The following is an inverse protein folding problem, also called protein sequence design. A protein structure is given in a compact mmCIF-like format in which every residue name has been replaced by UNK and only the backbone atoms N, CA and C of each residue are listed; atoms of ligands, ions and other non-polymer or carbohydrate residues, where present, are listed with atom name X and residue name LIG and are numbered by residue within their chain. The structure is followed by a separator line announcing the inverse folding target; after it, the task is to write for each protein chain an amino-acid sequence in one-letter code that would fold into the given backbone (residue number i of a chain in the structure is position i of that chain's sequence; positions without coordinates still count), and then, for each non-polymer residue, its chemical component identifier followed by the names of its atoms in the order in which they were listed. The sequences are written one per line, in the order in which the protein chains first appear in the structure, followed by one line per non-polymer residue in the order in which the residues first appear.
data_IF_990871097819
#
_entry.id   IF_990871097819
#
_cell.length_a   1.000
_cell.length_b   1.000
_cell.length_c   1.000
_cell.angle_alpha   90.00
_cell.angle_beta   90.00
_cell.angle_gamma   90.00
#
_symmetry.space_group_name_H-M   'P 1'
#
loop_
_entity.id
_entity.type
_entity.pdbx_description
1 polymer ?
#
# COMPACT_ATOMS: atom_id res chain seq x y z
N UNK A 1 -19.05 -7.14 30.09
CA UNK A 1 -20.09 -5.82 29.00
C UNK A 1 -21.42 -6.14 29.31
N UNK A 2 -22.25 -5.88 29.54
CA UNK A 2 -23.39 -5.84 29.35
C UNK A 2 -23.71 -5.85 28.46
N UNK A 3 -25.22 -6.81 27.99
CA UNK A 3 -26.10 -6.77 26.83
C UNK A 3 -27.11 -6.11 26.25
N UNK A 4 -26.53 -4.58 26.00
CA UNK A 4 -28.32 -3.91 26.10
C UNK A 4 -29.24 -4.33 24.72
N UNK A 5 -30.38 -3.81 24.64
CA UNK A 5 -31.84 -3.94 23.52
C UNK A 5 -32.55 -2.23 23.88
N UNK A 6 -33.03 -2.26 22.66
CA UNK A 6 -33.53 -1.16 22.70
C UNK A 6 -34.63 -0.77 23.14
N UNK A 7 -34.88 -1.77 24.57
CA UNK A 7 -35.99 -1.19 25.68
C UNK A 7 -35.20 -1.69 27.20
N UNK A 8 -33.62 -2.14 27.42
CA UNK A 8 -32.98 -2.46 27.97
C UNK A 8 -32.01 -2.27 28.06
N UNK A 9 -31.36 -2.24 29.56
CA UNK A 9 -29.90 -1.67 29.29
C UNK A 9 -28.83 -2.90 29.84
N UNK A 10 -29.38 -3.63 29.97
CA UNK A 10 -28.74 -5.42 29.88
C UNK A 10 -30.47 -6.33 30.23
N UNK A 11 -30.30 -7.00 28.81
CA UNK A 11 -31.46 -8.11 29.10
C UNK A 11 -31.32 -9.27 30.41
N UNK A 12 -29.87 -9.39 30.48
CA UNK A 12 -29.30 -10.68 31.40
C UNK A 12 -29.22 -10.07 32.75
N UNK A 13 -30.09 -9.00 32.85
CA UNK A 13 -29.79 -7.89 34.60
C UNK A 13 -30.64 -9.21 35.70
N UNK A 14 -31.68 -9.61 35.51
CA UNK A 14 -32.66 -9.93 36.21
C UNK A 14 -32.16 -11.88 36.50
N UNK A 15 -31.08 -12.37 35.26
CA UNK A 15 -30.80 -13.68 35.53
C UNK A 15 -29.08 -13.52 36.29
N UNK A 16 -28.59 -12.51 36.67
CA UNK A 16 -27.23 -12.02 37.07
C UNK A 16 -27.94 -11.65 38.55
N UNK A 17 -28.96 -10.94 39.00
CA UNK A 17 -29.36 -10.67 40.07
C UNK A 17 -29.83 -11.88 40.96
N UNK A 18 -30.25 -13.31 40.71
CA UNK A 18 -30.56 -14.60 41.05
C UNK A 18 -29.80 -15.21 41.04
N UNK A 19 -28.11 -14.70 40.68
CA UNK A 19 -27.32 -16.01 40.79
C UNK A 19 -27.64 -16.98 39.68
N UNK A 20 -28.05 -16.61 38.59
CA UNK A 20 -28.52 -17.74 37.72
C UNK A 20 -27.49 -17.62 36.60
N UNK A 21 -26.65 -16.56 36.06
CA UNK A 21 -26.10 -16.41 34.76
C UNK A 21 -24.59 -16.91 35.37
N UNK A 22 -23.86 -17.47 34.40
CA UNK A 22 -22.29 -17.99 33.93
C UNK A 22 -21.69 -17.20 33.30
N UNK A 23 -21.28 -16.61 33.82
CA UNK A 23 -20.33 -15.39 32.55
C UNK A 23 -19.19 -16.06 32.36
N UNK A 24 -19.19 -16.22 30.74
CA UNK A 24 -18.06 -16.82 30.17
C UNK A 24 -17.09 -15.50 29.65
N UNK A 25 -15.62 -16.10 29.15
CA UNK A 25 -15.14 -15.38 28.27
C UNK A 25 -15.21 -15.21 27.03
N UNK A 26 -14.45 -14.32 26.51
CA UNK A 26 -14.54 -14.36 24.81
C UNK A 26 -13.18 -14.97 24.30
N UNK A 27 -13.28 -15.62 23.08
CA UNK A 27 -11.81 -15.66 22.59
C UNK A 27 -11.42 -14.73 21.73
N UNK A 28 -10.03 -14.50 22.07
CA UNK A 28 -9.31 -13.67 21.58
C UNK A 28 -8.79 -13.65 20.42
N UNK A 29 -9.20 -12.45 19.24
CA UNK A 29 -8.97 -12.38 17.73
C UNK A 29 -9.91 -12.87 16.94
N UNK A 30 -10.98 -13.87 17.41
CA UNK A 30 -12.06 -14.35 16.67
C UNK A 30 -12.98 -14.07 16.94
N UNK A 31 -13.79 -13.25 16.14
CA UNK A 31 -15.19 -12.67 15.93
C UNK A 31 -15.63 -12.56 14.60
N UNK A 32 -17.29 -12.59 14.44
CA UNK A 32 -17.76 -12.71 13.26
C UNK A 32 -17.60 -11.35 12.48
N UNK A 33 -17.66 -10.21 12.80
CA UNK A 33 -16.83 -9.02 12.29
C UNK A 33 -15.65 -8.53 12.23
N UNK A 34 -14.88 -9.49 12.80
CA UNK A 34 -13.05 -9.90 12.06
C UNK A 34 -12.83 -10.67 11.11
N UNK A 35 -14.13 -11.47 10.77
CA UNK A 35 -13.89 -12.59 9.93
C UNK A 35 -14.70 -11.83 8.48
N UNK A 36 -15.49 -10.68 9.04
CA UNK A 36 -16.37 -10.79 7.36
C UNK A 36 -15.31 -9.24 6.90
N UNK A 37 -14.68 -8.62 7.56
CA UNK A 37 -13.77 -7.47 7.44
C UNK A 37 -12.42 -7.97 6.68
N UNK A 38 -11.88 -9.58 7.39
CA UNK A 38 -10.54 -10.34 6.45
C UNK A 38 -11.48 -10.83 5.36
N UNK A 39 -12.73 -11.38 4.99
CA UNK A 39 -13.21 -11.54 3.53
C UNK A 39 -13.95 -10.90 2.75
N UNK A 40 -13.59 -9.55 3.19
CA UNK A 40 -14.28 -7.98 2.45
C UNK A 40 -12.97 -7.27 1.65
N UNK A 41 -11.57 -7.58 2.68
CA UNK A 41 -10.63 -7.16 2.44
C UNK A 41 -9.81 -8.18 1.19
N UNK A 42 -9.87 -9.51 1.39
CA UNK A 42 -10.06 -10.52 0.70
C UNK A 42 -10.38 -10.43 -1.25
N UNK A 43 -12.26 -9.89 -1.06
CA UNK A 43 -12.65 -10.52 -2.31
C UNK A 43 -12.27 -8.41 -2.81
N UNK A 44 -11.96 -7.61 -2.35
CA UNK A 44 -11.16 -6.34 -3.15
C UNK A 44 -9.74 -6.94 -3.88
N UNK A 45 -9.20 -7.56 -2.51
CA UNK A 45 -8.00 -8.20 -4.11
C UNK A 45 -8.32 -8.94 -5.27
N UNK A 46 -9.12 -9.86 -4.97
CA UNK A 46 -10.04 -11.05 -6.00
C UNK A 46 -10.66 -10.03 -7.11
N UNK A 47 -10.94 -9.31 -6.92
CA UNK A 47 -11.79 -8.36 -7.83
C UNK A 47 -10.62 -7.42 -9.05
N UNK A 48 -9.74 -6.93 -8.13
CA UNK A 48 -9.37 -6.29 -8.89
C UNK A 48 -7.92 -7.24 -9.69
N UNK A 49 -8.03 -8.62 -9.23
CA UNK A 49 -6.94 -9.63 -10.43
C UNK A 49 -8.17 -10.21 -11.61
N UNK A 50 -9.84 -10.42 -11.11
CA UNK A 50 -10.40 -10.96 -12.18
C UNK A 50 -10.56 -9.94 -13.31
N UNK A 51 -10.40 -8.53 -12.97
CA UNK A 51 -11.47 -7.85 -13.40
C UNK A 51 -9.81 -7.74 -14.62
N UNK A 52 -8.48 -7.61 -14.03
CA UNK A 52 -7.48 -7.31 -14.93
C UNK A 52 -7.23 -8.51 -16.09
N UNK A 53 -7.61 -10.18 -15.28
CA UNK A 53 -7.78 -11.43 -16.47
C UNK A 53 -8.84 -10.95 -17.65
N UNK A 54 -9.55 -9.93 -17.51
CA UNK A 54 -10.57 -9.91 -18.29
C UNK A 54 -12.22 -10.51 -18.11
N UNK A 55 -12.11 -10.76 -16.83
CA UNK A 55 -13.41 -11.11 -16.70
C UNK A 55 -14.86 -9.94 -16.53
N UNK A 56 -16.04 -10.39 -17.32
CA UNK A 56 -16.91 -9.45 -16.94
C UNK A 56 -17.65 -8.63 -15.91
N UNK A 57 -17.87 -7.87 -15.94
CA UNK A 57 -18.11 -6.59 -14.73
C UNK A 57 -19.77 -7.42 -14.46
N UNK A 58 -20.46 -8.21 -14.98
CA UNK A 58 -21.71 -8.66 -14.96
C UNK A 58 -21.50 -10.09 -13.66
N UNK A 59 -20.32 -10.90 -14.55
CA UNK A 59 -20.31 -12.26 -13.58
C UNK A 59 -19.92 -11.89 -12.30
N UNK A 60 -18.80 -10.63 -11.74
CA UNK A 60 -18.63 -10.08 -10.44
C UNK A 60 -19.58 -9.08 -9.63
N UNK A 61 -20.71 -8.94 -10.57
CA UNK A 61 -21.86 -8.09 -9.91
C UNK A 61 -21.01 -6.88 -9.58
N UNK A 62 -20.14 -6.19 -10.36
CA UNK A 62 -20.04 -4.73 -10.16
C UNK A 62 -20.43 -3.91 -11.03
N UNK A 63 -20.37 -2.24 -10.47
CA UNK A 63 -20.79 -1.15 -10.98
C UNK A 63 -19.61 -1.28 -12.12
N UNK A 64 -20.20 -0.49 -13.55
CA UNK A 64 -19.18 0.15 -14.40
C UNK A 64 -18.38 0.90 -13.92
N UNK A 65 -18.37 1.69 -12.72
CA UNK A 65 -17.76 2.72 -12.39
C UNK A 65 -16.84 1.88 -11.36
N UNK A 66 -16.98 0.89 -10.37
CA UNK A 66 -16.28 0.13 -9.83
C UNK A 66 -15.16 -0.05 -10.77
N UNK A 67 -15.30 -1.22 -12.07
CA UNK A 67 -14.34 -1.40 -13.05
C UNK A 67 -13.57 -0.62 -13.46
N UNK A 68 -14.16 0.72 -14.06
CA UNK A 68 -13.27 1.54 -14.21
C UNK A 68 -12.64 2.43 -13.81
N UNK A 69 -12.77 2.37 -12.27
CA UNK A 69 -11.85 2.77 -10.99
C UNK A 69 -10.41 1.84 -10.94
N UNK A 70 -10.63 0.42 -10.92
CA UNK A 70 -9.71 -0.37 -11.20
C UNK A 70 -8.82 -0.19 -11.90
N UNK A 71 -9.42 -0.61 -13.56
CA UNK A 71 -8.62 -0.07 -14.63
C UNK A 71 -8.07 0.98 -14.83
N UNK A 72 -8.24 2.44 -14.15
CA UNK A 72 -7.22 3.58 -13.87
C UNK A 72 -6.27 3.04 -12.64
N UNK A 73 -6.48 3.09 -11.97
CA UNK A 73 -5.60 2.46 -10.91
C UNK A 73 -4.45 1.86 -11.38
N UNK A 74 -4.88 1.07 -11.81
CA UNK A 74 -3.57 -0.22 -12.23
C UNK A 74 -3.00 0.61 -13.50
N UNK A 75 -3.15 1.66 -14.20
CA UNK A 75 -2.63 2.17 -15.11
C UNK A 75 -1.94 2.83 -14.69
N UNK A 76 -2.14 3.74 -13.77
CA UNK A 76 -1.53 4.98 -13.62
C UNK A 76 -0.18 4.27 -12.15
N UNK A 77 -0.52 2.98 -11.79
CA UNK A 77 0.92 2.30 -11.02
C UNK A 77 1.56 1.89 -12.13
N UNK A 78 1.37 1.39 -13.25
CA UNK A 78 2.35 1.22 -13.86
C UNK A 78 3.04 1.73 -15.10
N UNK A 79 2.11 3.09 -14.94
CA UNK A 79 2.66 4.90 -15.64
C UNK A 79 3.91 4.84 -14.02
N UNK A 80 3.76 5.29 -13.06
CA UNK A 80 4.46 5.39 -11.87
C UNK A 80 5.73 3.93 -11.91
N UNK A 81 5.89 3.05 -11.69
CA UNK A 81 6.44 2.14 -12.05
C UNK A 81 7.49 2.42 -13.01
N UNK A 82 6.69 2.74 -14.50
CA UNK A 82 7.50 2.90 -15.58
C UNK A 82 8.79 4.15 -15.23
N UNK A 83 8.26 5.54 -15.06
CA UNK A 83 8.88 6.19 -14.48
C UNK A 83 9.73 6.46 -13.68
N UNK A 84 9.52 5.70 -12.33
CA UNK A 84 10.28 4.74 -11.52
C UNK A 84 11.93 4.53 -12.05
N UNK A 85 11.20 3.32 -12.98
CA UNK A 85 12.62 2.16 -13.93
C UNK A 85 13.39 3.53 -14.21
N UNK A 86 12.95 4.25 -15.38
CA UNK A 86 13.80 4.99 -15.73
C UNK A 86 14.50 6.21 -14.65
N UNK A 87 13.83 6.77 -13.98
CA UNK A 87 14.63 7.39 -12.89
C UNK A 87 15.88 6.73 -12.09
N UNK A 88 15.57 5.13 -12.19
CA UNK A 88 16.80 4.84 -11.41
C UNK A 88 18.02 4.20 -12.85
N UNK A 89 17.03 4.60 -13.60
CA UNK A 89 18.21 4.04 -15.17
C UNK A 89 19.18 5.22 -15.55
N UNK A 90 18.91 6.34 -14.90
CA UNK A 90 19.40 7.69 -15.41
C UNK A 90 20.44 7.85 -14.32
N UNK A 91 19.76 7.73 -12.90
CA UNK A 91 20.61 7.68 -11.86
C UNK A 91 21.79 6.82 -11.96
N UNK A 92 21.85 5.63 -12.29
CA UNK A 92 23.12 4.46 -12.59
C UNK A 92 24.02 5.32 -14.18
N UNK A 93 23.34 5.61 -14.52
CA UNK A 93 24.14 6.28 -15.91
C UNK A 93 24.58 7.67 -15.59
N UNK A 94 24.08 8.53 -14.28
CA UNK A 94 24.51 9.25 -13.76
C UNK A 94 25.66 9.15 -13.12
N UNK A 95 25.61 7.90 -11.96
CA UNK A 95 27.09 7.37 -11.43
C UNK A 95 28.06 6.82 -12.34
N UNK A 96 27.93 6.29 -13.42
CA UNK A 96 28.78 5.72 -14.12
C UNK A 96 29.69 6.68 -14.63
N UNK A 97 28.92 7.72 -14.80
CA UNK A 97 29.48 9.04 -16.13
C UNK A 97 30.09 9.91 -15.29
N UNK A 98 29.61 10.37 -13.37
CA UNK A 98 30.44 11.28 -12.68
C UNK A 98 31.70 10.93 -12.53
N UNK A 99 32.51 9.72 -11.77
CA UNK A 99 33.58 9.53 -11.99
C UNK A 99 34.36 9.84 -13.67
N UNK A 100 34.24 9.95 -14.65
CA UNK A 100 34.89 10.10 -15.70
C UNK A 100 34.79 11.63 -15.90
N UNK A 101 33.79 12.27 -15.79
CA UNK A 101 33.30 13.84 -15.59
C UNK A 101 34.30 14.40 -14.68
N UNK A 102 34.11 14.18 -13.72
CA UNK A 102 34.66 14.48 -12.49
C UNK A 102 36.63 14.56 -12.86
N UNK A 103 36.93 13.35 -13.49
CA UNK A 103 38.15 13.53 -13.65
C UNK A 103 39.08 14.18 -14.90
N UNK A 104 38.17 14.08 -15.85
CA UNK A 104 38.38 15.42 -17.02
C UNK A 104 37.92 16.47 -16.63
N UNK A 105 36.79 16.99 -15.66
CA UNK A 105 37.10 18.25 -15.42
C UNK A 105 38.12 18.70 -14.92
N UNK A 106 38.15 18.26 -13.51
CA UNK A 106 39.52 18.46 -12.53
C UNK A 106 41.13 18.32 -13.83
N UNK A 107 41.10 17.26 -14.61
CA UNK A 107 42.45 17.45 -15.20
C UNK A 107 41.88 19.12 -15.74
N UNK A 108 41.00 19.31 -16.67
CA UNK A 108 40.69 20.27 -17.47
C UNK A 108 41.33 21.41 -16.26
N UNK A 109 40.61 21.87 -15.33
CA UNK A 109 40.76 22.93 -14.04
C UNK A 109 42.01 22.79 -13.73
N UNK A 110 43.17 21.94 -13.51
CA UNK A 110 44.42 21.62 -13.27
C UNK A 110 45.36 22.18 -14.49
N UNK A 111 45.36 21.78 -15.83
CA UNK A 111 46.01 22.05 -17.10
C UNK A 111 45.86 23.65 -16.74
N UNK A 112 44.55 24.21 -16.88
CA UNK A 112 44.65 25.75 -16.93
C UNK A 112 44.67 26.48 -15.71
N UNK A 113 45.48 26.25 -14.42
CA UNK A 113 46.28 26.78 -13.48
C UNK A 113 47.04 27.78 -13.89
N UNK A 114 46.81 29.24 -13.64
CA UNK A 114 47.93 30.02 -14.13
C UNK A 114 49.29 29.17 -13.44
N UNK A 115 50.36 28.71 -13.83
CA UNK A 115 51.29 28.90 -13.04
C UNK A 115 52.03 29.64 -12.16
N UNK A 116 51.84 29.25 -11.12
CA UNK A 116 52.60 30.50 -9.77
C UNK A 116 54.03 29.28 -10.08
N UNK A 117 54.55 29.09 -11.09
CA UNK A 117 56.00 28.40 -10.54
C UNK A 117 56.77 28.98 -9.60
N UNK A 118 56.50 28.34 -7.94
CA UNK A 118 57.61 28.46 -7.03
C UNK A 118 58.80 27.68 -7.43
N UNK A 119 59.63 29.27 -7.75
CA UNK A 119 61.73 28.79 -8.37
C UNK A 119 62.34 29.37 -7.08
N UNK A 120 63.25 29.19 -6.88
CA UNK A 120 64.05 28.02 -5.78
C UNK A 120 63.45 28.39 -4.26
#
# INVERSE_FOLDING_TARGET
IPYASADSEDIYAGLKRSGRFIPTRRTANISTSSLITRLLRDYDKFLRRQILRGISREDLNISSFKESQVRIKEKLNMEIDGLKNELGEIFKRWERQSNLWLGSFIRRFETNRPGWTASP
#
